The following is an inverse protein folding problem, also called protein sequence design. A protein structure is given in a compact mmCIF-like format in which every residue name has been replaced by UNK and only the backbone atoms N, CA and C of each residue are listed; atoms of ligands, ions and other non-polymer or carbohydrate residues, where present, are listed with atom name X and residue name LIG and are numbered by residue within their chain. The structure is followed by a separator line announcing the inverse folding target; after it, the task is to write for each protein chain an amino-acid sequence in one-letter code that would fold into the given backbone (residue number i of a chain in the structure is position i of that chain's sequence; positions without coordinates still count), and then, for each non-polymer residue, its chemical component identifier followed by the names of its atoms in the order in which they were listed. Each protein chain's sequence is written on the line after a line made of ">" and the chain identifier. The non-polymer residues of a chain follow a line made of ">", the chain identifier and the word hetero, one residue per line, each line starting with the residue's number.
data_IF_967230226105
#
_entry.id   IF_967230226105
#
_cell.length_a   1.000
_cell.length_b   1.000
_cell.length_c   1.000
_cell.angle_alpha   90.00
_cell.angle_beta   90.00
_cell.angle_gamma   90.00
#
_symmetry.space_group_name_H-M   'P 1'
#
loop_
_entity.id
_entity.type
_entity.pdbx_description
1 polymer ?
#
# COMPACT_ATOMS: atom_id res chain seq x y z
N UNK A 1 6.03 9.72 -37.98
CA UNK A 1 5.26 8.95 -37.60
C UNK A 1 3.82 8.90 -37.33
N UNK A 2 3.25 10.16 -38.17
CA UNK A 2 1.60 9.97 -38.09
C UNK A 2 0.80 9.16 -37.86
N UNK A 3 0.91 7.32 -37.89
CA UNK A 3 0.49 6.65 -37.70
C UNK A 3 -0.14 6.18 -36.42
N UNK A 4 1.43 5.97 -36.00
CA UNK A 4 1.78 5.41 -34.35
C UNK A 4 1.07 6.88 -33.30
N UNK A 5 0.98 8.01 -33.76
CA UNK A 5 -0.01 9.38 -32.92
C UNK A 5 -1.21 9.03 -32.74
N UNK A 6 -1.95 8.21 -33.82
CA UNK A 6 -3.45 7.96 -34.40
C UNK A 6 -3.71 6.85 -33.80
N UNK A 7 -2.55 5.55 -33.90
CA UNK A 7 -3.09 4.58 -32.77
C UNK A 7 -3.00 4.84 -31.58
N UNK A 8 -1.91 5.70 -31.16
CA UNK A 8 -2.23 6.05 -29.65
C UNK A 8 -3.17 6.96 -29.06
N UNK A 9 -3.80 7.90 -29.90
CA UNK A 9 -5.02 8.88 -29.67
C UNK A 9 -6.30 7.54 -29.62
N UNK A 10 -6.23 6.15 -30.43
CA UNK A 10 -7.25 5.80 -30.19
C UNK A 10 -7.28 5.00 -29.16
N UNK A 11 -6.31 4.40 -28.85
CA UNK A 11 -6.36 3.33 -27.75
C UNK A 11 -6.50 4.69 -26.40
N UNK A 12 -6.02 5.74 -26.39
CA UNK A 12 -6.91 7.16 -25.46
C UNK A 12 -8.23 6.85 -25.49
N UNK A 13 -8.85 6.85 -26.42
CA UNK A 13 -10.09 7.02 -26.29
C UNK A 13 -11.14 5.99 -26.91
N UNK A 14 -10.90 4.50 -26.78
CA UNK A 14 -10.98 2.94 -26.91
C UNK A 14 -11.64 2.59 -25.82
N UNK A 15 -11.42 3.54 -24.44
CA UNK A 15 -12.02 3.35 -23.11
C UNK A 15 -10.74 2.81 -21.91
N UNK A 16 -9.91 2.63 -21.98
CA UNK A 16 -8.61 2.51 -21.65
C UNK A 16 -8.57 2.98 -19.84
N UNK A 17 -8.36 4.27 -20.47
CA UNK A 17 -8.91 5.20 -19.36
C UNK A 17 -9.69 4.99 -17.98
N UNK A 18 -11.07 5.24 -18.90
CA UNK A 18 -12.59 4.83 -17.88
C UNK A 18 -12.41 3.40 -17.57
N UNK A 19 -11.72 2.30 -18.02
CA UNK A 19 -11.69 1.16 -17.55
C UNK A 19 -10.72 1.30 -15.97
N UNK A 20 -10.14 2.10 -16.11
CA UNK A 20 -8.66 1.96 -14.78
C UNK A 20 -9.73 2.13 -13.75
N UNK A 21 -9.86 4.01 -14.08
CA UNK A 21 -10.44 4.87 -12.98
C UNK A 21 -12.03 3.80 -12.25
N UNK A 22 -12.40 2.69 -13.16
CA UNK A 22 -13.80 2.47 -12.59
C UNK A 22 -13.20 1.19 -11.10
N UNK A 23 -11.82 0.40 -11.56
CA UNK A 23 -11.22 -0.38 -10.89
C UNK A 23 -11.13 0.51 -9.41
N UNK A 24 -10.46 1.44 -9.42
CA UNK A 24 -10.64 1.97 -8.18
C UNK A 24 -11.33 2.64 -7.58
N UNK A 25 -12.32 3.14 -8.16
CA UNK A 25 -13.99 3.89 -7.44
C UNK A 25 -14.70 2.62 -7.07
N UNK A 26 -14.71 1.02 -7.42
CA UNK A 26 -15.06 0.28 -7.46
C UNK A 26 -14.16 -0.41 -6.04
N UNK A 27 -13.45 -0.19 -5.35
CA UNK A 27 -12.39 -0.72 -4.55
C UNK A 27 -13.56 -0.24 -2.88
N UNK A 28 -13.49 -0.95 -2.40
CA UNK A 28 -14.54 -0.86 -1.14
C UNK A 28 -13.63 0.00 0.04
N UNK A 29 -12.34 0.20 -0.24
CA UNK A 29 -11.45 1.44 0.55
C UNK A 29 -11.09 2.67 0.10
N UNK A 30 -11.53 3.20 -1.73
CA UNK A 30 -11.57 4.15 -1.90
C UNK A 30 -11.79 5.14 -1.55
N UNK A 31 -12.99 5.36 -1.05
CA UNK A 31 -13.59 6.87 -0.37
C UNK A 31 -12.75 6.79 1.05
N UNK A 32 -12.22 6.19 1.74
CA UNK A 32 -11.91 6.04 3.03
C UNK A 32 -10.57 6.65 2.89
N UNK A 33 -9.84 5.75 1.73
CA UNK A 33 -8.39 6.16 1.72
C UNK A 33 -7.41 6.51 0.34
N UNK A 34 -8.91 6.78 -0.66
CA UNK A 34 -8.56 7.66 -1.78
C UNK A 34 -7.61 8.81 -1.59
N UNK A 35 -7.79 9.69 -0.44
CA UNK A 35 -6.83 10.87 -0.46
C UNK A 35 -5.74 10.48 0.62
N UNK A 36 -5.23 9.41 1.66
CA UNK A 36 -4.22 9.26 2.13
C UNK A 36 -2.85 8.79 0.89
N UNK A 37 -3.62 8.38 -0.56
CA UNK A 37 -2.46 8.05 -1.32
C UNK A 37 -1.51 9.03 -1.54
N UNK A 38 -2.44 10.16 -1.51
CA UNK A 38 -1.18 11.54 -1.91
C UNK A 38 -0.68 11.80 -0.91
N UNK A 39 -0.82 12.31 0.12
CA UNK A 39 -0.10 11.93 1.71
C UNK A 39 0.77 11.01 1.20
N UNK A 40 0.60 10.03 1.35
CA UNK A 40 1.68 8.93 1.30
C UNK A 40 2.97 9.18 0.44
N UNK A 41 2.43 9.50 -0.78
CA UNK A 41 3.71 9.93 -1.74
C UNK A 41 4.60 10.84 -1.60
N UNK A 42 4.16 12.00 -1.10
CA UNK A 42 4.73 12.86 -0.28
C UNK A 42 5.57 12.90 0.99
N UNK A 43 4.93 11.72 2.16
CA UNK A 43 5.98 11.52 2.56
C UNK A 43 6.92 10.56 2.84
N UNK A 44 6.77 9.51 1.98
CA UNK A 44 7.99 8.65 1.74
C UNK A 44 8.24 9.01 -0.04
N UNK A 45 8.40 10.56 -0.49
CA UNK A 45 8.99 10.87 -2.02
C UNK A 45 9.07 9.71 -3.16
N UNK A 46 7.82 9.55 -3.54
CA UNK A 46 6.95 8.26 -4.18
C UNK A 46 6.71 8.85 -5.70
N UNK A 47 7.84 8.44 -6.34
CA UNK A 47 7.63 9.26 -8.04
C UNK A 47 7.52 7.65 -8.79
N UNK A 48 6.53 8.04 -9.78
CA UNK A 48 5.44 6.84 -10.67
C UNK A 48 6.10 6.77 -11.97
N UNK A 49 6.79 6.56 -12.67
CA UNK A 49 7.48 7.03 -14.34
C UNK A 49 5.87 7.03 -15.24
N UNK A 50 5.18 6.19 -14.90
CA UNK A 50 3.93 5.90 -15.75
C UNK A 50 2.72 6.64 -14.93
N UNK A 51 1.60 7.12 -15.44
CA UNK A 51 0.16 7.09 -14.78
C UNK A 51 -0.57 5.49 -14.90
N UNK A 52 -0.43 4.42 -15.73
CA UNK A 52 -0.36 3.00 -15.51
C UNK A 52 0.25 2.38 -13.76
N UNK A 53 1.65 2.70 -13.83
CA UNK A 53 2.27 2.21 -12.71
C UNK A 53 1.44 3.05 -11.49
N UNK A 54 1.49 4.38 -10.96
CA UNK A 54 0.88 4.66 -10.33
C UNK A 54 -0.62 4.50 -10.12
N UNK A 55 -1.36 4.15 -11.05
CA UNK A 55 -2.52 3.74 -10.71
C UNK A 55 -2.35 1.62 -10.15
N UNK A 56 -1.63 1.33 -10.74
CA UNK A 56 -1.04 -0.11 -10.22
C UNK A 56 -1.21 -0.06 -8.46
N UNK A 57 0.00 0.89 -8.57
CA UNK A 57 0.55 1.46 -6.92
C UNK A 57 -0.84 1.93 -6.27
N UNK A 58 -1.33 2.51 -6.56
CA UNK A 58 -2.73 3.48 -5.71
C UNK A 58 -3.64 2.03 -5.00
N UNK A 59 -3.49 0.44 -6.45
CA UNK A 59 -4.88 -0.26 -5.81
C UNK A 59 -4.00 -0.96 -5.24
N UNK A 60 -2.34 -1.73 -5.35
CA UNK A 60 -1.60 -2.21 -4.07
C UNK A 60 -1.86 -1.36 -2.58
N UNK A 61 -1.62 0.35 -2.75
CA UNK A 61 -1.85 0.50 -1.24
C UNK A 61 -3.32 0.62 -0.78
N UNK A 62 -4.50 0.69 -1.41
CA UNK A 62 -5.71 0.75 -0.70
C UNK A 62 -5.73 -1.11 -0.31
N UNK A 63 -5.93 -1.91 -1.11
CA UNK A 63 -5.51 -3.31 -0.68
C UNK A 63 -4.98 -3.74 1.24
N UNK A 64 -3.63 -3.01 0.75
CA UNK A 64 -2.88 -2.62 2.20
C UNK A 64 -3.08 -2.06 3.05
N UNK A 65 -4.07 -1.05 2.86
CA UNK A 65 -4.70 0.17 4.06
C UNK A 65 -6.12 -1.09 4.75
N UNK A 66 -6.50 -1.85 4.00
CA UNK A 66 -7.65 -2.66 4.20
C UNK A 66 -6.95 -3.34 4.90
N UNK A 67 -5.76 -4.12 4.78
CA UNK A 67 -5.42 -5.05 5.66
C UNK A 67 -4.92 -4.12 6.78
N UNK A 68 -4.52 -3.38 6.73
CA UNK A 68 -4.21 -2.88 8.00
C UNK A 68 -5.58 -2.65 9.12
N UNK A 69 -6.31 -1.66 8.25
CA UNK A 69 -7.95 -2.12 8.98
C UNK A 69 -8.47 -3.20 9.54
N UNK A 70 -8.25 -4.05 9.07
CA UNK A 70 -8.81 -5.50 9.46
C UNK A 70 -7.62 -5.70 10.56
N UNK A 71 -6.59 -5.69 10.44
CA UNK A 71 -5.96 -6.44 11.77
C UNK A 71 -5.67 -5.32 13.04
N UNK A 72 -6.71 -4.04 12.67
CA UNK A 72 -6.54 -2.83 13.99
C UNK A 72 -7.69 -3.11 14.68
N UNK A 73 -8.53 -3.50 13.96
CA UNK A 73 -9.97 -3.80 14.36
C UNK A 73 -10.30 -5.68 14.72
N UNK A 74 -9.30 -6.27 14.42
CA UNK A 74 -9.47 -7.70 15.41
C UNK A 74 -9.05 -7.81 16.47
N UNK A 75 -9.98 -8.04 17.05
CA UNK A 75 -10.46 -8.60 18.59
C UNK A 75 -9.45 -9.40 19.32
N UNK A 76 -9.01 -10.21 18.53
CA UNK A 76 -7.82 -11.29 19.00
C UNK A 76 -6.15 -10.53 18.30
N UNK A 77 -6.68 -9.53 18.06
CA UNK A 77 -5.13 -8.69 18.17
C UNK A 77 -4.54 -8.62 19.77
N UNK A 78 -4.27 -9.55 20.45
CA UNK A 78 -3.83 -10.00 21.69
C UNK A 78 -3.24 -9.07 22.33
N UNK A 79 -2.09 -8.68 21.12
CA UNK A 79 -0.61 -7.63 21.61
C UNK A 79 -1.12 -6.56 21.49
N UNK A 80 -2.10 -6.31 21.28
CA UNK A 80 -2.62 -4.32 21.20
C UNK A 80 -1.66 -3.70 19.73
N UNK A 81 -1.72 -4.27 18.91
CA UNK A 81 -0.21 -3.98 18.26
C UNK A 81 -1.51 -2.98 16.92
N UNK A 82 -0.94 -1.70 17.28
CA UNK A 82 -1.61 -0.73 16.28
C UNK A 82 -0.40 -0.82 15.07
N UNK A 83 -1.00 -0.82 14.06
CA UNK A 83 -0.40 -0.85 12.50
C UNK A 83 -0.93 0.10 11.71
N UNK A 84 -0.18 0.79 10.74
CA UNK A 84 -0.11 2.15 10.10
C UNK A 84 0.88 1.55 8.73
N UNK A 85 0.53 2.58 7.73
CA UNK A 85 1.06 2.84 6.57
C UNK A 85 2.23 3.39 6.55
N UNK A 86 3.59 2.43 6.09
CA UNK A 86 4.57 2.92 5.65
C UNK A 86 5.17 2.89 4.44
N UNK A 87 6.79 2.93 3.97
CA UNK A 87 7.47 2.84 2.65
C UNK A 87 7.05 1.99 2.02
N UNK A 88 6.59 0.83 2.56
CA UNK A 88 6.27 -0.22 1.37
C UNK A 88 4.71 -0.60 1.15
N UNK A 89 4.20 0.24 1.35
CA UNK A 89 2.40 0.15 1.25
C UNK A 89 2.33 -0.37 0.26
N UNK A 90 2.55 0.26 -1.06
CA UNK A 90 2.54 0.19 -2.20
C UNK A 90 3.25 -1.19 -2.97
N UNK A 91 4.10 -2.07 -1.91
CA UNK A 91 4.66 -3.03 -2.80
C UNK A 91 3.79 -3.86 -2.59
N UNK A 92 3.90 -5.27 -3.32
CA UNK A 92 3.79 -6.63 -3.68
C UNK A 92 4.48 -7.55 -2.71
N UNK A 93 3.85 -8.58 -1.94
CA UNK A 93 4.82 -9.44 -1.26
C UNK A 93 6.10 -9.80 -1.73
N UNK A 94 5.80 -10.13 -3.13
CA UNK A 94 7.20 -10.18 -3.83
C UNK A 94 8.17 -9.43 -3.96
N UNK A 95 8.05 -7.73 -4.39
CA UNK A 95 8.07 -6.83 -4.40
C UNK A 95 8.92 -6.84 -2.99
N UNK A 96 8.37 -7.24 -2.00
CA UNK A 96 9.23 -6.76 -0.77
C UNK A 96 9.72 -7.89 -0.50
N UNK A 97 9.57 -9.25 -0.83
CA UNK A 97 10.51 -10.38 -0.62
C UNK A 97 11.92 -10.49 -1.26
N UNK A 98 11.95 -9.40 -2.59
CA UNK A 98 12.98 -9.16 -3.46
C UNK A 98 14.19 -8.37 -2.80
N UNK A 99 13.24 -7.26 -1.68
CA UNK A 99 13.71 -5.91 -1.06
C UNK A 99 14.32 -6.53 -0.09
N UNK A 100 14.09 -7.63 0.58
CA UNK A 100 14.74 -8.18 1.70
C UNK A 100 15.24 -9.77 1.59
N UNK A 101 15.55 -9.77 0.26
CA UNK A 101 16.14 -11.00 0.19
C UNK A 101 17.72 -11.23 0.66
N UNK A 102 18.28 -9.92 0.85
CA UNK A 102 19.76 -9.56 1.69
C UNK A 102 19.32 -10.51 3.21
N UNK A 103 18.32 -11.07 3.64
CA UNK A 103 18.37 -11.74 5.27
C UNK A 103 17.54 -13.11 4.71
N UNK A 104 18.59 -14.23 4.43
CA UNK A 104 19.38 -15.97 4.33
C UNK A 104 18.32 -16.93 5.18
N UNK A 105 17.43 -16.20 6.32
CA UNK A 105 16.51 -17.11 7.55
C UNK A 105 15.41 -17.15 7.20
N UNK A 106 14.80 -18.32 6.82
CA UNK A 106 13.66 -18.21 6.43
C UNK A 106 12.33 -18.33 7.36
N UNK A 107 12.70 -19.28 8.26
CA UNK A 107 12.36 -18.66 10.03
C UNK A 107 11.74 -17.72 10.47
N UNK A 108 12.84 -16.49 10.28
CA UNK A 108 11.94 -15.15 10.87
C UNK A 108 11.30 -14.25 9.84
N UNK A 109 11.29 -14.86 8.72
CA UNK A 109 10.40 -14.17 7.50
C UNK A 109 9.42 -13.97 7.69
N UNK A 110 8.32 -14.68 8.26
CA UNK A 110 7.32 -14.29 8.56
C UNK A 110 6.68 -13.06 9.52
N UNK A 111 7.45 -13.17 10.98
CA UNK A 111 7.16 -12.14 11.46
C UNK A 111 8.03 -10.81 11.94
N UNK A 112 8.98 -11.19 10.39
CA UNK A 112 9.68 -10.16 9.67
C UNK A 112 9.07 -9.45 8.89
N UNK A 113 8.44 -9.90 8.11
CA UNK A 113 7.07 -9.42 7.10
C UNK A 113 6.42 -8.67 7.45
N UNK A 114 5.61 -9.28 8.51
CA UNK A 114 4.28 -8.33 9.33
C UNK A 114 5.22 -7.18 10.40
N UNK A 115 6.23 -6.98 10.77
CA UNK A 115 7.14 -6.09 11.37
C UNK A 115 7.65 -5.10 10.03
N UNK A 116 7.91 -5.68 8.85
CA UNK A 116 8.34 -4.18 7.60
C UNK A 116 7.12 -4.12 6.87
N UNK A 117 5.70 -4.79 7.06
CA UNK A 117 4.59 -4.12 6.31
C UNK A 117 3.93 -3.32 7.06
N UNK A 118 3.76 -3.53 8.66
CA UNK A 118 3.15 -2.74 9.25
C UNK A 118 4.14 -2.15 10.56
N UNK A 119 3.98 -0.77 10.82
CA UNK A 119 4.82 -0.34 11.55
C UNK A 119 3.98 -0.96 13.04
N UNK A 120 4.83 -1.39 13.95
CA UNK A 120 3.82 -1.55 15.22
C UNK A 120 3.89 -0.46 16.32
N UNK A 121 3.33 0.05 16.19
CA UNK A 121 3.29 1.53 17.34
C UNK A 121 3.37 0.96 18.77
N UNK A 122 4.26 0.99 19.39
CA UNK A 122 4.30 0.61 20.67
C UNK A 122 4.10 2.05 21.19
N UNK A 123 2.67 2.35 21.24
CA UNK A 123 1.86 3.70 22.37
C UNK A 123 2.16 2.73 23.53
N UNK A 124 3.18 2.43 24.29
CA UNK A 124 3.24 2.28 25.86
C UNK A 124 3.62 4.04 26.48
N UNK A 125 2.35 4.60 26.85
CA UNK A 125 2.28 5.22 28.02
C UNK A 125 2.36 4.17 29.11
N UNK A 126 3.14 3.12 29.74
CA UNK A 126 3.45 3.12 30.57
C UNK A 126 2.63 4.35 32.01
N UNK A 127 1.51 4.43 32.26
CA UNK A 127 1.48 5.72 33.61
C UNK A 127 2.42 5.30 34.50
N UNK A 128 2.55 6.81 34.72
CA UNK A 128 4.18 6.81 35.75
C UNK A 128 3.16 6.58 37.31
N UNK A 129 2.53 5.83 37.70
CA UNK A 129 2.20 5.61 38.89
C UNK A 129 4.22 5.19 39.67
N UNK A 130 4.15 6.13 40.36
CA UNK A 130 4.96 6.22 41.78
C UNK A 130 4.61 6.66 42.35
N UNK A 131 4.32 5.50 43.19
CA UNK A 131 4.09 5.21 44.85
C UNK A 131 4.27 6.30 45.21
#
# INVERSE_FOLDING_TARGET
>A
NKELARENERLRKSGGHEFIDNELLSHPYFEKYGNEFEEFKQKYEKFYETKHEEHRRKLIFLNRMQQIDELNNDETNLLGNSYASNQFTDMTDDEIKKVNLKWTDETKHEEHRRKLIFTVSQNKKVDEIYV
#
